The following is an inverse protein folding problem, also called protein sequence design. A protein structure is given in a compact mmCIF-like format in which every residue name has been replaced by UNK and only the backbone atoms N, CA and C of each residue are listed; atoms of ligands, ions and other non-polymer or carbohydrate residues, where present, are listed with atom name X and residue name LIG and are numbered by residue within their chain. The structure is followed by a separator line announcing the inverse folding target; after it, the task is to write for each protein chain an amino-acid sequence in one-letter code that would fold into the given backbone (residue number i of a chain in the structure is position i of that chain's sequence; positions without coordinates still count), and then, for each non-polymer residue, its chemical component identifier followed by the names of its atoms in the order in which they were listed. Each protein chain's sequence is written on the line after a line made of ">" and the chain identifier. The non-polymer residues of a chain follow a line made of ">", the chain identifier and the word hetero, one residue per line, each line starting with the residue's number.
data_IF_844928817214
#
_entry.id   IF_844928817214
#
_cell.length_a   1.000
_cell.length_b   1.000
_cell.length_c   1.000
_cell.angle_alpha   90.00
_cell.angle_beta   90.00
_cell.angle_gamma   90.00
#
_symmetry.space_group_name_H-M   'P 1'
#
loop_
_entity.id
_entity.type
_entity.pdbx_description
1 polymer ?
#
# COMPACT_ATOMS: atom_id res chain seq x y z
N UNK A 1 1.28 -21.83 -1.85
CA UNK A 1 1.74 -20.34 -2.05
C UNK A 1 1.60 -19.85 -0.64
N UNK A 2 3.14 -19.38 -0.88
CA UNK A 2 3.23 -18.42 0.36
C UNK A 2 3.93 -16.91 -0.05
N UNK A 3 3.66 -16.27 1.45
CA UNK A 3 4.22 -14.80 1.18
C UNK A 3 5.35 -14.73 2.20
N UNK A 4 6.67 -14.00 1.87
CA UNK A 4 7.45 -13.67 2.45
C UNK A 4 7.54 -12.85 2.43
N UNK A 5 8.33 -12.20 3.61
CA UNK A 5 8.59 -10.52 3.65
C UNK A 5 9.72 -10.36 4.93
N UNK A 6 10.81 -9.17 4.19
CA UNK A 6 11.75 -9.42 5.03
C UNK A 6 11.62 -7.71 5.69
N UNK A 7 11.76 -7.81 7.22
CA UNK A 7 11.92 -6.80 7.88
C UNK A 7 12.80 -5.98 7.72
N UNK A 8 13.16 -5.39 7.13
CA UNK A 8 14.32 -4.71 6.52
C UNK A 8 14.41 -3.47 6.33
N UNK A 9 14.69 -2.10 6.39
CA UNK A 9 14.81 -1.07 5.65
C UNK A 9 15.43 -0.50 4.77
N UNK A 10 15.82 -0.30 3.46
CA UNK A 10 14.39 -1.23 2.53
C UNK A 10 14.01 -2.44 2.99
N UNK A 11 12.35 -2.51 2.56
CA UNK A 11 11.93 -4.16 3.23
C UNK A 11 11.40 -4.55 1.82
N UNK A 12 11.73 -5.96 1.43
CA UNK A 12 11.22 -6.56 0.37
C UNK A 12 9.97 -7.62 1.10
N UNK A 13 8.77 -7.68 -0.41
CA UNK A 13 8.11 -8.71 0.07
C UNK A 13 8.12 -9.63 -1.23
N UNK A 14 7.77 -11.15 -1.30
CA UNK A 14 7.75 -11.91 -2.15
C UNK A 14 6.70 -12.82 -1.87
N UNK A 15 6.22 -12.80 -3.23
CA UNK A 15 5.16 -14.12 -3.24
C UNK A 15 4.70 -15.03 -4.45
N UNK A 16 4.40 -16.18 -4.36
CA UNK A 16 4.12 -16.94 -5.75
C UNK A 16 2.65 -16.63 -6.01
N UNK A 17 2.41 -16.34 -7.29
CA UNK A 17 0.75 -16.59 -8.27
C UNK A 17 1.06 -18.10 -8.62
N UNK A 18 -0.56 -18.12 -8.31
CA UNK A 18 -1.43 -19.76 -8.99
C UNK A 18 -0.75 -20.38 -10.26
N UNK A 19 -0.03 -19.29 -11.28
CA UNK A 19 0.35 -19.53 -12.19
C UNK A 19 2.05 -19.79 -12.49
N UNK A 20 2.74 -20.00 -11.07
CA UNK A 20 4.02 -20.41 -10.43
C UNK A 20 4.89 -18.98 -11.12
N UNK A 21 4.49 -17.86 -10.94
CA UNK A 21 5.38 -16.24 -11.06
C UNK A 21 5.59 -16.14 -9.55
N UNK A 22 6.46 -15.52 -9.40
CA UNK A 22 7.28 -14.55 -8.37
C UNK A 22 6.69 -13.22 -8.88
N UNK A 23 6.25 -12.59 -7.39
CA UNK A 23 5.40 -11.15 -7.23
C UNK A 23 6.92 -10.78 -6.46
N UNK A 24 7.40 -9.72 -6.69
CA UNK A 24 8.70 -9.24 -5.88
C UNK A 24 8.40 -7.69 -5.99
N UNK A 25 8.53 -6.68 -4.54
CA UNK A 25 8.26 -5.74 -4.29
C UNK A 25 9.11 -5.49 -3.25
N UNK A 26 8.98 -4.01 -3.04
CA UNK A 26 9.34 -3.22 -1.74
C UNK A 26 10.02 -1.81 -2.50
N UNK A 27 10.88 -1.63 -1.19
CA UNK A 27 12.06 -0.13 -1.26
C UNK A 27 11.34 0.67 -2.30
N UNK A 28 10.42 0.80 -1.40
CA UNK A 28 9.48 2.23 -1.16
C UNK A 28 10.27 3.73 -1.18
N UNK A 29 10.23 4.73 -1.90
CA UNK A 29 10.48 5.78 -2.17
C UNK A 29 9.61 6.99 -1.61
N UNK A 30 9.47 7.69 -0.54
CA UNK A 30 9.04 9.18 -0.57
C UNK A 30 9.19 10.07 -2.19
N UNK A 31 7.92 10.35 -2.87
CA UNK A 31 7.62 11.37 -3.87
C UNK A 31 6.75 12.04 -4.01
N UNK A 32 6.72 13.68 -4.18
CA UNK A 32 5.70 14.46 -4.26
C UNK A 32 5.45 14.43 -6.18
N UNK A 33 6.66 14.26 -6.94
CA UNK A 33 6.53 14.48 -8.32
C UNK A 33 6.01 13.19 -9.15
N UNK A 34 5.34 12.95 -9.71
CA UNK A 34 4.80 11.87 -10.77
C UNK A 34 6.46 11.57 -11.74
N UNK A 35 6.86 12.51 -12.02
CA UNK A 35 8.08 12.53 -13.13
C UNK A 35 8.95 11.55 -12.46
N UNK A 36 9.73 12.36 -11.18
CA UNK A 36 10.68 11.64 -10.45
C UNK A 36 10.51 10.34 -9.88
N UNK A 37 9.13 9.68 -10.03
CA UNK A 37 8.91 8.39 -9.46
C UNK A 37 9.45 7.00 -10.54
N UNK A 38 8.50 7.64 -11.94
CA UNK A 38 8.59 7.56 -13.22
C UNK A 38 10.20 6.85 -13.41
N UNK A 39 11.20 8.41 -13.32
CA UNK A 39 12.45 8.37 -13.60
C UNK A 39 13.25 7.18 -12.77
N UNK A 40 12.70 6.97 -11.77
CA UNK A 40 13.35 5.60 -10.49
C UNK A 40 13.04 4.49 -10.83
N UNK A 41 11.77 4.17 -11.47
CA UNK A 41 11.40 2.88 -11.98
C UNK A 41 12.20 1.78 -12.21
N UNK A 42 13.27 2.11 -13.55
CA UNK A 42 14.10 1.33 -13.37
C UNK A 42 15.28 1.33 -12.85
N UNK A 43 15.73 1.96 -12.30
CA UNK A 43 16.53 1.57 -11.03
C UNK A 43 16.01 0.74 -10.22
N UNK A 44 15.25 0.92 -9.26
CA UNK A 44 14.43 -0.01 -8.45
C UNK A 44 14.12 -1.36 -8.99
N UNK A 45 13.63 -1.26 -10.37
CA UNK A 45 13.53 -2.75 -10.45
C UNK A 45 14.91 -3.05 -10.47
N UNK A 46 15.91 -2.75 -11.05
CA UNK A 46 16.97 -3.39 -11.11
C UNK A 46 17.49 -3.69 -9.10
N UNK A 47 17.70 -2.92 -8.73
CA UNK A 47 17.32 -3.15 -7.09
C UNK A 47 16.98 -4.60 -6.62
N UNK A 48 15.38 -4.43 -6.69
CA UNK A 48 14.34 -5.46 -6.95
C UNK A 48 14.70 -7.00 -7.22
N UNK A 49 15.21 -6.83 -8.75
CA UNK A 49 15.84 -8.03 -9.06
C UNK A 49 17.32 -9.09 -8.34
N UNK A 50 18.31 -8.11 -8.57
CA UNK A 50 19.41 -7.83 -7.29
C UNK A 50 19.01 -8.97 -6.28
N UNK A 51 17.93 -8.25 -5.32
CA UNK A 51 17.53 -8.81 -4.01
C UNK A 51 17.34 -10.04 -4.57
N UNK A 52 16.18 -10.41 -5.38
CA UNK A 52 15.87 -11.90 -5.42
C UNK A 52 17.20 -12.42 -5.90
N UNK A 53 17.36 -12.59 -7.02
CA UNK A 53 18.58 -13.42 -7.50
C UNK A 53 19.56 -13.69 -5.92
N UNK A 54 19.95 -12.53 -5.06
CA UNK A 54 20.48 -13.14 -3.48
C UNK A 54 20.25 -13.98 -2.69
N UNK A 55 18.98 -13.52 -3.10
CA UNK A 55 17.99 -14.69 -2.03
C UNK A 55 18.08 -15.65 -2.53
N UNK A 56 17.59 -16.20 -3.86
CA UNK A 56 17.54 -17.07 -4.35
C UNK A 56 17.80 -17.61 -5.83
N UNK A 57 19.63 -17.71 -5.67
CA UNK A 57 20.47 -17.95 -7.04
C UNK A 57 20.00 -18.61 -7.85
N UNK A 58 19.08 -19.57 -7.54
CA UNK A 58 18.55 -21.09 -8.36
C UNK A 58 17.59 -20.14 -9.43
N UNK A 59 16.79 -19.06 -9.44
CA UNK A 59 15.64 -18.48 -9.77
C UNK A 59 15.86 -18.08 -10.98
N UNK A 60 15.51 -18.07 -12.31
CA UNK A 60 15.74 -16.85 -13.58
C UNK A 60 15.21 -16.01 -13.38
N UNK A 61 15.69 -14.68 -12.60
CA UNK A 61 14.78 -13.65 -12.43
C UNK A 61 14.28 -12.72 -13.14
N UNK A 62 14.35 -12.76 -14.42
CA UNK A 62 13.86 -12.12 -15.82
C UNK A 62 12.57 -11.73 -15.23
N UNK A 63 12.62 -10.41 -15.33
CA UNK A 63 11.27 -9.63 -15.05
C UNK A 63 10.27 -9.33 -16.28
N UNK A 64 9.14 -10.19 -16.39
CA UNK A 64 7.94 -10.33 -17.30
C UNK A 64 7.14 -9.17 -17.38
N UNK A 65 6.88 -8.76 -16.20
CA UNK A 65 6.20 -7.26 -16.02
C UNK A 65 6.88 -6.65 -14.88
N UNK A 66 6.79 -5.22 -14.85
CA UNK A 66 7.53 -4.40 -14.44
C UNK A 66 6.30 -2.97 -13.73
N UNK A 67 6.45 -2.63 -12.65
CA UNK A 67 5.58 -1.94 -12.36
C UNK A 67 5.28 -0.88 -11.17
N UNK A 68 5.03 0.30 -10.86
CA UNK A 68 5.22 1.04 -9.86
C UNK A 68 3.90 1.38 -9.26
N UNK A 69 3.53 1.44 -8.23
CA UNK A 69 2.43 2.24 -7.85
C UNK A 69 2.38 3.38 -6.38
N UNK A 70 1.16 3.99 -6.48
CA UNK A 70 1.58 5.20 -5.32
C UNK A 70 0.42 4.67 -4.89
N UNK A 71 0.80 5.45 -3.25
CA UNK A 71 -0.19 5.09 -2.26
C UNK A 71 -0.33 6.60 -1.28
N UNK A 72 -1.19 7.05 -0.77
CA UNK A 72 -1.19 8.07 -0.27
C UNK A 72 -1.22 7.90 0.85
N UNK A 73 -0.35 8.40 2.05
CA UNK A 73 -0.14 8.36 3.46
C UNK A 73 -0.40 9.67 4.08
N UNK A 74 -0.77 9.66 5.30
CA UNK A 74 -1.69 10.59 6.34
C UNK A 74 -0.09 11.13 7.40
N UNK A 75 -0.15 12.14 7.88
CA UNK A 75 1.36 12.59 8.81
C UNK A 75 1.23 11.81 10.17
N UNK A 76 0.17 11.27 10.35
CA UNK A 76 -0.05 10.15 11.44
C UNK A 76 -0.28 8.69 11.00
N UNK A 77 0.07 8.43 10.03
CA UNK A 77 0.55 7.15 9.83
C UNK A 77 -1.02 6.24 9.80
N UNK A 78 -1.77 7.19 10.44
CA UNK A 78 -3.03 6.20 10.20
C UNK A 78 -4.59 7.19 9.09
N UNK A 79 -5.54 6.22 8.48
CA UNK A 79 -6.48 6.77 7.47
C UNK A 79 -6.88 7.95 7.64
N UNK A 80 -7.42 8.71 7.26
CA UNK A 80 -8.41 9.54 7.57
C UNK A 80 -9.88 8.85 6.82
N UNK A 81 -10.89 8.16 7.97
CA UNK A 81 -12.28 7.72 7.04
C UNK A 81 -13.21 8.12 7.44
N UNK A 82 -14.10 8.86 7.11
CA UNK A 82 -14.85 10.18 7.75
C UNK A 82 -15.94 10.95 6.83
N UNK A 83 -16.83 11.25 7.26
CA UNK A 83 -17.19 12.86 6.68
C UNK A 83 -16.12 13.78 6.69
N UNK A 84 -15.95 14.30 5.74
CA UNK A 84 -15.66 15.72 5.22
C UNK A 84 -16.17 16.82 6.34
N UNK A 85 -15.34 17.64 7.11
CA UNK A 85 -16.16 18.94 7.51
C UNK A 85 -16.97 20.06 6.62
N UNK A 86 -17.72 20.00 7.09
CA UNK A 86 -18.26 21.74 6.36
C UNK A 86 -19.73 20.65 5.46
N UNK A 87 -19.30 19.21 4.81
CA UNK A 87 -20.11 18.88 4.05
C UNK A 87 -20.85 17.61 4.37
N UNK A 88 -22.01 17.56 4.11
CA UNK A 88 -23.24 17.14 4.47
C UNK A 88 -23.26 15.81 3.62
N UNK A 89 -22.96 15.36 3.06
CA UNK A 89 -22.98 14.35 2.11
C UNK A 89 -21.78 14.23 1.14
N UNK A 90 -20.92 14.22 1.84
CA UNK A 90 -19.31 13.91 1.13
C UNK A 90 -18.58 13.28 2.32
N UNK A 91 -18.16 12.06 1.69
CA UNK A 91 -17.14 11.11 2.62
C UNK A 91 -15.92 11.09 2.02
N UNK A 92 -14.88 10.48 3.19
CA UNK A 92 -13.05 10.11 2.59
C UNK A 92 -13.02 9.04 3.14
N UNK A 93 -12.01 7.94 2.27
CA UNK A 93 -11.21 7.37 2.48
C UNK A 93 -9.80 7.81 2.05
N UNK A 94 -8.46 7.92 2.72
CA UNK A 94 -7.51 8.75 2.21
C UNK A 94 -6.71 8.16 2.88
N UNK A 95 -4.85 8.08 2.70
CA UNK A 95 -4.12 8.34 2.91
C UNK A 95 -3.95 6.43 4.08
N UNK A 96 -4.74 5.46 3.27
CA UNK A 96 -4.57 4.37 3.67
C UNK A 96 -2.75 3.51 3.47
N UNK A 97 -2.01 4.33 3.24
CA UNK A 97 -0.60 3.53 2.91
C UNK A 97 -0.92 2.59 2.62
N UNK A 98 -0.05 1.23 2.53
CA UNK A 98 0.54 -0.07 2.45
C UNK A 98 -0.71 -0.96 2.50
N UNK A 99 -1.68 -0.47 3.61
CA UNK A 99 -2.42 -1.31 4.17
C UNK A 99 -3.98 -1.32 4.06
N UNK A 100 -3.96 -0.83 2.40
CA UNK A 100 -5.18 -0.11 2.00
C UNK A 100 -6.30 -1.82 1.94
N UNK A 101 -5.88 -2.88 1.84
CA UNK A 101 -7.01 -3.89 2.51
C UNK A 101 -7.58 -3.95 3.28
N UNK A 102 -6.28 -4.06 4.52
CA UNK A 102 -7.34 -3.96 5.81
C UNK A 102 -8.06 -2.40 6.31
N UNK A 103 -7.41 -1.56 5.36
CA UNK A 103 -8.55 -0.24 6.05
C UNK A 103 -9.30 0.32 5.08
N UNK A 104 -9.37 -0.78 4.10
CA UNK A 104 -10.37 -0.81 3.25
C UNK A 104 -12.27 -1.28 3.74
N UNK A 105 -12.17 -2.72 4.31
CA UNK A 105 -12.64 -2.79 5.24
C UNK A 105 -13.27 -2.16 6.48
N UNK A 106 -12.17 -1.70 7.19
CA UNK A 106 -12.52 -0.95 8.37
C UNK A 106 -13.41 0.71 8.00
N UNK A 107 -12.52 0.90 7.09
CA UNK A 107 -13.92 2.14 6.24
C UNK A 107 -14.90 1.57 5.82
N UNK A 108 -15.24 1.04 5.49
CA UNK A 108 -16.63 0.22 5.29
C UNK A 108 -17.47 0.14 6.38
N UNK A 109 -16.91 -0.65 7.41
CA UNK A 109 -17.68 -0.37 8.46
C UNK A 109 -18.00 0.91 9.18
N UNK A 110 -17.00 1.55 9.50
CA UNK A 110 -17.08 3.19 9.75
C UNK A 110 -17.93 3.84 9.46
N UNK A 111 -18.05 3.77 7.68
CA UNK A 111 -19.09 4.67 7.06
C UNK A 111 -20.49 3.99 7.18
N UNK A 112 -20.17 2.56 6.90
CA UNK A 112 -21.76 2.05 7.43
C UNK A 112 -22.44 2.22 8.62
N UNK A 113 -21.49 2.38 9.75
CA UNK A 113 -22.06 2.94 10.91
C UNK A 113 -22.56 4.60 11.06
N UNK A 114 -21.63 5.19 10.32
CA UNK A 114 -21.93 6.85 10.24
C UNK A 114 -23.31 7.15 9.48
N UNK A 115 -23.38 5.85 8.35
CA UNK A 115 -24.86 6.46 7.62
C UNK A 115 -26.27 5.78 7.83
N UNK A 116 -25.93 4.93 9.45
CA UNK A 116 -27.12 4.42 9.98
C UNK A 116 -27.33 5.06 11.24
N UNK A 117 -26.39 6.20 11.53
CA UNK A 117 -26.59 6.51 12.33
C UNK A 117 -25.99 6.02 13.89
N UNK A 118 -25.31 4.85 14.00
CA UNK A 118 -25.29 3.60 14.89
C UNK A 118 -23.60 4.55 15.53
N UNK A 119 -23.32 4.19 16.61
CA UNK A 119 -22.37 4.83 17.31
C UNK A 119 -20.97 3.69 16.77
N UNK A 120 -19.92 4.57 16.99
CA UNK A 120 -18.74 3.49 16.89
C UNK A 120 -17.57 4.16 17.32
N UNK A 121 -17.20 3.83 18.51
CA UNK A 121 -16.48 3.93 19.05
C UNK A 121 -14.99 4.56 19.09
N UNK A 122 -14.43 4.07 17.64
CA UNK A 122 -13.14 4.49 17.16
C UNK A 122 -13.12 5.27 15.60
N UNK A 123 -14.54 5.57 15.47
CA UNK A 123 -14.86 6.64 14.28
C UNK A 123 -13.73 7.87 14.81
N UNK A 124 -13.72 8.26 15.54
CA UNK A 124 -13.15 9.50 16.21
C UNK A 124 -11.68 9.16 15.66
N UNK A 125 -10.90 8.21 16.10
CA UNK A 125 -9.42 7.90 15.61
C UNK A 125 -9.01 8.11 14.25
N UNK A 126 -10.21 8.51 13.39
CA UNK A 126 -9.72 8.32 11.60
C UNK A 126 -10.65 9.58 11.06
N UNK A 127 -11.64 10.38 12.09
CA UNK A 127 -11.96 11.42 11.40
C UNK A 127 -11.52 12.50 10.87
N UNK A 128 -11.46 12.99 9.66
CA UNK A 128 -10.69 14.03 8.59
C UNK A 128 -11.38 16.03 9.80
N UNK A 129 -10.14 16.43 10.20
CA UNK A 129 -10.17 17.18 10.95
C UNK A 129 -9.98 18.65 9.98
#
# INVERSE_FOLDING_TARGET
>A
QCLIWEASDPYLYLRTTSDGRVLCGGGDEPFVDAAKRDALSAQKFGFLRRRLERLFPQLDAEPTHAWAGTFGTSATGTPLIGRLPGKRRLFTVLGCGGNGITFSMLAAQLLRALLLGEPDRDAELFAPR
#
